data_IF_342000652924
#
_entry.id   IF_342000652924
#
_cell.length_a   1.000
_cell.length_b   1.000
_cell.length_c   1.000
_cell.angle_alpha   90.00
_cell.angle_beta   90.00
_cell.angle_gamma   90.00
#
_symmetry.space_group_name_H-M   'P 1'
#
loop_
_entity.id
_entity.type
_entity.pdbx_description
1 polymer ?
#
# COMPACT_ATOMS: atom_id res chain seq x y z
N UNK A 1 4.13 14.57 4.37
CA UNK A 1 3.87 13.37 3.61
C UNK A 1 4.31 12.22 5.23
N UNK A 2 5.54 12.25 5.49
CA UNK A 2 6.21 11.21 6.21
C UNK A 2 5.19 11.65 7.40
N UNK A 3 5.20 12.67 8.01
CA UNK A 3 4.13 13.13 9.49
C UNK A 3 3.13 12.29 9.43
N UNK A 4 2.56 12.81 8.40
CA UNK A 4 0.56 12.43 7.88
C UNK A 4 0.92 10.42 7.76
N UNK A 5 1.91 10.07 7.66
CA UNK A 5 1.99 8.60 7.33
C UNK A 5 2.42 7.68 8.89
N UNK A 6 3.13 8.71 9.59
CA UNK A 6 3.17 8.03 10.94
C UNK A 6 2.35 8.00 11.82
N UNK A 7 1.15 9.19 11.66
CA UNK A 7 -0.11 9.69 12.11
C UNK A 7 -0.71 8.24 11.95
N UNK A 8 -1.12 8.27 11.21
CA UNK A 8 -1.86 7.10 10.23
C UNK A 8 -1.83 5.47 11.06
N UNK A 9 -0.35 5.60 11.06
CA UNK A 9 0.15 4.11 11.50
C UNK A 9 -0.68 3.87 13.27
N UNK A 10 -0.32 5.71 13.69
CA UNK A 10 -0.60 5.25 15.13
C UNK A 10 -2.13 4.87 15.03
N UNK A 11 -2.95 5.90 14.16
CA UNK A 11 -4.58 5.34 14.36
C UNK A 11 -4.84 3.94 13.87
N UNK A 12 -4.06 3.65 12.97
CA UNK A 12 -4.79 1.99 12.41
C UNK A 12 -4.16 0.92 13.46
N UNK A 13 -2.95 1.09 14.55
CA UNK A 13 -2.74 0.70 15.88
C UNK A 13 -3.53 0.66 16.96
N UNK A 14 -4.15 1.66 17.35
CA UNK A 14 -5.60 2.71 18.22
C UNK A 14 -6.71 1.23 17.53
N UNK A 15 -7.07 0.70 16.65
CA UNK A 15 -8.25 0.13 16.77
C UNK A 15 -9.54 0.67 16.97
N UNK A 16 -10.41 0.11 17.88
CA UNK A 16 -11.44 0.89 18.33
C UNK A 16 -11.20 2.51 19.05
N UNK A 17 -10.28 2.63 19.52
CA UNK A 17 -9.89 4.04 20.17
C UNK A 17 -9.04 4.47 19.23
N UNK A 18 -9.27 4.61 18.12
CA UNK A 18 -9.14 5.68 17.14
C UNK A 18 -9.55 7.04 17.50
N UNK A 19 -8.57 7.69 16.81
CA UNK A 19 -9.38 9.48 16.84
C UNK A 19 -10.25 9.90 15.48
N UNK A 20 -11.34 9.67 15.22
CA UNK A 20 -11.97 9.92 13.86
C UNK A 20 -11.86 11.62 13.29
N UNK A 21 -11.99 12.27 14.20
CA UNK A 21 -11.36 13.39 14.20
C UNK A 21 -9.95 14.07 13.27
N UNK A 22 -9.04 13.54 13.60
CA UNK A 22 -7.74 13.43 13.12
C UNK A 22 -7.51 12.92 12.04
N UNK A 23 -8.34 11.37 11.47
CA UNK A 23 -8.58 11.19 10.19
C UNK A 23 -9.13 11.91 9.28
N UNK A 24 -10.21 12.89 9.92
CA UNK A 24 -11.36 13.72 8.90
C UNK A 24 -10.09 14.75 8.51
N UNK A 25 -9.67 15.29 9.46
CA UNK A 25 -8.84 16.08 9.13
C UNK A 25 -7.68 16.06 8.52
N UNK A 26 -6.97 14.81 8.33
CA UNK A 26 -6.37 14.14 7.73
C UNK A 26 -6.57 14.17 5.66
N UNK A 27 -7.98 13.85 6.03
CA UNK A 27 -8.91 14.08 4.85
C UNK A 27 -9.18 15.14 4.25
N UNK A 28 -9.68 16.35 4.87
CA UNK A 28 -9.85 17.35 4.47
C UNK A 28 -9.16 18.28 4.27
N UNK A 29 -7.86 18.00 4.62
CA UNK A 29 -6.30 18.90 4.90
C UNK A 29 -5.95 18.48 3.21
N UNK A 30 -6.05 17.26 2.69
CA UNK A 30 -4.96 16.84 1.55
C UNK A 30 -6.16 16.98 0.35
N UNK A 31 -7.22 16.84 0.60
CA UNK A 31 -8.52 17.09 -0.50
C UNK A 31 -8.79 18.44 -0.63
N UNK A 32 -8.70 19.55 0.25
CA UNK A 32 -8.05 21.04 -0.05
C UNK A 32 -7.29 21.02 -0.81
N UNK A 33 -5.82 20.62 -0.73
CA UNK A 33 -4.85 20.50 -1.38
C UNK A 33 -5.03 20.02 -2.82
N UNK A 34 -5.32 18.49 -2.49
CA UNK A 34 -5.24 18.28 -4.42
C UNK A 34 -6.63 19.49 -5.01
N UNK A 35 -7.62 19.57 -4.68
CA UNK A 35 -8.35 20.78 -5.28
C UNK A 35 -7.74 21.96 -5.69
N UNK A 36 -6.92 22.62 -4.33
CA UNK A 36 -6.41 23.25 -5.07
C UNK A 36 -5.16 23.49 -5.58
N UNK A 37 -4.30 22.60 -6.12
CA UNK A 37 -3.17 22.34 -6.79
C UNK A 37 -3.92 21.76 -8.41
N UNK A 38 -4.89 21.39 -8.47
CA UNK A 38 -5.82 20.90 -9.90
C UNK A 38 -6.80 22.47 -10.13
N UNK A 39 -6.69 23.11 -9.43
CA UNK A 39 -7.54 24.53 -9.60
C UNK A 39 -6.58 25.57 -10.01
N UNK A 40 -5.42 25.39 -9.45
CA UNK A 40 -4.22 26.14 -9.98
C UNK A 40 -3.34 26.06 -11.16
N UNK A 41 -3.61 24.47 -11.55
CA UNK A 41 -2.77 23.89 -12.59
C UNK A 41 -4.11 23.94 -13.72
N UNK A 42 -5.24 24.53 -13.75
CA UNK A 42 -6.06 23.85 -14.61
C UNK A 42 -5.59 24.01 -16.10
N UNK A 43 -4.65 25.07 -16.52
CA UNK A 43 -4.35 25.47 -17.83
C UNK A 43 -3.08 25.08 -17.74
N UNK A 44 -2.37 24.45 -17.59
CA UNK A 44 -0.92 23.47 -17.57
C UNK A 44 -0.93 21.95 -18.46
N UNK A 45 -1.99 21.30 -18.51
CA UNK A 45 -2.57 20.07 -18.85
C UNK A 45 -2.06 19.00 -18.12
N UNK A 46 -1.80 19.46 -17.24
CA UNK A 46 -0.98 18.71 -16.10
C UNK A 46 -2.53 17.20 -15.49
N UNK A 47 -3.18 17.50 -15.75
CA UNK A 47 -4.53 16.77 -15.88
C UNK A 47 -4.88 15.53 -16.68
N UNK A 48 -3.25 15.89 -17.92
CA UNK A 48 -3.98 14.30 -18.88
C UNK A 48 -3.22 13.42 -18.75
N UNK A 49 -2.21 13.58 -17.95
CA UNK A 49 -1.07 12.36 -17.61
C UNK A 49 -1.84 11.47 -16.46
N UNK A 50 -2.46 12.57 -15.70
CA UNK A 50 -3.40 11.32 -14.69
C UNK A 50 -4.69 10.59 -14.91
N UNK A 51 -5.36 11.52 -16.16
CA UNK A 51 -6.10 10.33 -17.17
C UNK A 51 -5.24 9.09 -17.81
N UNK A 52 -4.01 9.22 -17.92
CA UNK A 52 -3.16 8.38 -19.05
C UNK A 52 -3.23 8.72 -20.24
N UNK A 53 -3.80 9.92 -20.24
CA UNK A 53 -3.71 10.39 -21.57
C UNK A 53 -1.86 11.08 -22.31
N UNK A 54 -2.07 10.63 -23.13
CA UNK A 54 -1.01 11.56 -23.84
C UNK A 54 -0.36 13.13 -23.65
N UNK A 55 0.40 14.14 -23.16
CA UNK A 55 0.16 15.51 -23.23
C UNK A 55 0.29 15.63 -24.53
N UNK A 56 -0.24 16.86 -25.06
CA UNK A 56 -0.95 17.84 -26.41
C UNK A 56 0.32 18.26 -26.98
N UNK A 57 1.66 18.28 -26.64
CA UNK A 57 2.54 19.11 -27.07
C UNK A 57 3.49 17.82 -26.26
N UNK A 58 4.89 17.88 -27.30
CA UNK A 58 6.01 17.30 -26.28
C UNK A 58 6.82 18.30 -25.55
N UNK A 59 6.65 17.69 -23.71
CA UNK A 59 7.49 18.65 -22.69
C UNK A 59 8.55 19.06 -23.17
N UNK A 60 9.22 20.50 -22.79
CA UNK A 60 10.35 20.21 -22.20
C UNK A 60 10.82 19.48 -20.57
N UNK A 61 11.99 18.87 -20.84
CA UNK A 61 12.31 17.49 -19.79
C UNK A 61 12.07 18.41 -18.38
N UNK A 62 12.14 19.82 -17.74
CA UNK A 62 11.61 20.27 -16.70
C UNK A 62 10.23 20.13 -16.75
N UNK A 63 9.57 20.44 -17.50
CA UNK A 63 7.86 20.44 -17.42
C UNK A 63 7.43 19.16 -17.22
N UNK A 64 8.05 18.00 -18.53
CA UNK A 64 7.78 16.63 -17.78
C UNK A 64 7.81 16.25 -15.87
N UNK A 65 8.87 16.31 -15.68
CA UNK A 65 9.53 15.98 -14.28
C UNK A 65 8.70 16.94 -13.49
N UNK A 66 8.29 18.01 -13.65
CA UNK A 66 7.60 18.64 -12.71
C UNK A 66 6.12 18.06 -12.58
N UNK A 67 5.59 18.16 -14.18
CA UNK A 67 4.17 17.29 -13.98
C UNK A 67 4.54 16.01 -13.38
N UNK A 68 5.18 14.99 -13.40
CA UNK A 68 5.55 13.97 -12.64
C UNK A 68 5.38 13.64 -10.91
N UNK A 69 6.33 14.95 -10.52
CA UNK A 69 6.35 15.10 -8.88
C UNK A 69 5.31 15.57 -8.50
N UNK A 70 4.28 16.68 -9.10
CA UNK A 70 2.88 16.95 -9.08
C UNK A 70 1.69 16.08 -9.04
N UNK A 71 1.75 14.95 -10.14
CA UNK A 71 0.56 14.17 -10.10
C UNK A 71 1.29 12.56 -9.06
N UNK A 72 2.51 12.30 -9.25
CA UNK A 72 2.54 11.72 -7.82
C UNK A 72 2.30 12.40 -6.55
N UNK A 73 2.72 13.34 -6.11
CA UNK A 73 1.88 14.31 -4.64
C UNK A 73 0.74 13.69 -4.52
N UNK A 74 0.17 14.22 -5.58
CA UNK A 74 -0.93 14.45 -5.42
C UNK A 74 -1.67 12.65 -5.30
N UNK A 75 -1.12 12.03 -6.27
CA UNK A 75 -1.62 10.63 -6.09
C UNK A 75 -1.35 10.01 -4.55
N UNK A 76 -0.29 10.64 -3.91
CA UNK A 76 -0.16 9.44 -2.77
C UNK A 76 -1.07 10.16 -1.32
N UNK A 77 -1.18 11.52 -1.81
CA UNK A 77 -2.61 12.55 -1.24
C UNK A 77 -3.88 11.56 -1.20
N UNK A 78 -4.34 10.80 -2.60
CA UNK A 78 -5.41 10.60 -3.15
C UNK A 78 -5.31 8.88 -2.17
N UNK A 79 -4.14 7.98 -2.41
CA UNK A 79 -3.86 6.81 -1.39
C UNK A 79 -3.79 6.75 0.66
N UNK A 80 -3.14 8.35 0.93
CA UNK A 80 -3.76 8.65 2.31
C UNK A 80 -5.06 8.73 2.15
N UNK A 81 -6.01 9.94 1.80
CA UNK A 81 -7.09 9.64 2.06
C UNK A 81 -8.00 8.44 1.99
N UNK A 82 -7.62 7.35 0.97
CA UNK A 82 -8.39 5.99 0.79
C UNK A 82 -8.26 5.77 1.98
N UNK A 83 -6.98 5.24 2.25
CA UNK A 83 -6.77 4.63 3.64
C UNK A 83 -7.43 5.19 4.53
N UNK A 84 -7.69 6.87 5.34
CA UNK A 84 -8.13 7.30 5.78
C UNK A 84 -10.03 6.84 6.01
N UNK A 85 -10.15 6.93 4.89
CA UNK A 85 -11.82 6.61 4.56
C UNK A 85 -11.92 5.20 4.84
N UNK A 86 -11.13 4.63 4.79
CA UNK A 86 -11.07 2.62 4.74
C UNK A 86 -11.22 3.03 6.77
N UNK A 87 -9.72 3.66 6.75
CA UNK A 87 -9.82 3.22 8.76
C UNK A 87 -11.41 3.87 9.31
N UNK A 88 -12.18 4.58 8.84
CA UNK A 88 -13.46 5.55 9.49
C UNK A 88 -14.63 4.32 9.24
N UNK A 89 -14.39 3.88 8.17
CA UNK A 89 -15.39 3.09 7.84
C UNK A 89 -15.07 1.31 8.46
N UNK A 90 -14.29 1.12 8.70
CA UNK A 90 -14.14 -0.09 9.53
C UNK A 90 -13.89 0.49 11.55
N UNK A 91 -14.26 1.47 11.59
CA UNK A 91 -13.97 2.04 13.75
C UNK A 91 -14.98 0.97 14.26
N UNK A 92 -15.79 0.62 13.98
CA UNK A 92 -17.01 0.13 14.62
C UNK A 92 -16.38 -1.36 14.26
N UNK A 93 -16.10 -2.23 13.64
CA UNK A 93 -15.79 -3.63 13.45
C UNK A 93 -15.19 -3.48 14.78
N UNK A 94 -14.98 -5.38 14.98
CA UNK A 94 -14.44 -6.42 15.88
C UNK A 94 -14.08 -7.56 15.60
N UNK A 95 -12.94 -8.10 16.20
CA UNK A 95 -12.82 -9.16 15.55
C UNK A 95 -12.14 -9.65 14.33
N UNK A 96 -12.66 -10.66 13.39
CA UNK A 96 -12.48 -10.63 12.09
C UNK A 96 -12.25 -9.73 11.22
N UNK A 97 -12.65 -8.32 11.49
CA UNK A 97 -12.79 -7.28 10.25
C UNK A 97 -11.52 -6.27 10.52
N UNK A 98 -11.06 -6.78 11.64
CA UNK A 98 -9.38 -5.80 11.85
C UNK A 98 -8.37 -6.71 10.63
N UNK A 99 -7.93 -7.70 10.61
CA UNK A 99 -7.63 -8.45 9.44
C UNK A 99 -7.95 -7.94 7.98
N UNK A 100 -8.93 -8.29 7.64
CA UNK A 100 -9.87 -7.97 6.67
C UNK A 100 -9.27 -6.25 6.49
N UNK A 101 -9.79 -5.37 7.65
CA UNK A 101 -8.83 -3.87 7.48
C UNK A 101 -7.59 -4.09 6.74
N UNK A 102 -6.52 -4.68 7.10
CA UNK A 102 -4.91 -4.42 6.78
C UNK A 102 -5.13 -4.87 5.70
N UNK A 103 -6.11 -6.43 5.25
CA UNK A 103 -5.63 -6.75 3.84
C UNK A 103 -6.28 -5.56 2.74
N UNK A 104 -7.27 -5.15 2.70
CA UNK A 104 -7.66 -3.40 2.36
C UNK A 104 -6.92 -2.72 2.43
N UNK A 105 -6.41 -2.00 3.65
CA UNK A 105 -5.26 -1.50 3.06
C UNK A 105 -3.85 -1.84 2.52
N UNK A 106 -3.64 -2.94 2.47
CA UNK A 106 -2.53 -3.65 1.72
C UNK A 106 -3.31 -3.58 0.13
N UNK A 107 -4.31 -3.75 -0.19
CA UNK A 107 -4.57 -3.60 -1.79
C UNK A 107 -4.58 -2.46 -1.87
N UNK A 108 -4.90 -1.43 -1.53
CA UNK A 108 -5.52 0.16 -1.69
C UNK A 108 -3.94 0.62 -2.08
N UNK A 109 -3.08 -0.13 -1.50
CA UNK A 109 -1.16 0.98 -1.50
C UNK A 109 -1.03 -0.13 -2.76
N UNK A 110 -1.26 -0.85 -3.04
CA UNK A 110 -0.88 -1.68 -4.34
C UNK A 110 -1.72 -1.24 -5.34
N UNK A 111 -2.73 -1.25 -5.47
CA UNK A 111 -3.44 -0.68 -6.35
C UNK A 111 -2.96 0.95 -6.92
N UNK A 112 -2.39 1.68 -5.70
CA UNK A 112 -1.98 2.82 -5.90
C UNK A 112 -0.41 2.83 -6.51
N UNK A 113 0.00 2.11 -5.67
CA UNK A 113 1.45 1.87 -6.48
C UNK A 113 1.61 1.14 -7.80
N UNK A 114 0.52 0.33 -8.28
CA UNK A 114 0.24 0.21 -10.00
C UNK A 114 -0.33 1.84 -10.59
N UNK A 115 -1.18 2.36 -10.28
CA UNK A 115 -1.43 3.58 -10.78
C UNK A 115 -0.26 4.48 -10.77
N UNK A 116 0.48 4.92 -9.53
CA UNK A 116 1.24 5.68 -9.52
C UNK A 116 2.37 5.38 -10.89
N UNK A 117 2.83 3.68 -10.88
CA UNK A 117 3.78 3.21 -12.05
C UNK A 117 3.57 3.46 -13.39
N UNK A 118 2.02 3.72 -13.70
CA UNK A 118 1.52 3.76 -15.10
C UNK A 118 1.42 5.59 -15.55
N UNK A 119 1.12 6.73 -14.39
CA UNK A 119 1.42 7.59 -14.59
C UNK A 119 2.27 8.85 -15.43
N UNK A 120 3.65 7.98 -15.28
CA UNK A 120 4.87 8.57 -16.49
C UNK A 120 4.80 8.15 -17.57
N UNK A 121 4.18 6.99 -17.68
CA UNK A 121 4.65 6.49 -19.05
C UNK A 121 3.77 6.89 -20.64
N UNK A 122 2.98 7.80 -20.41
CA UNK A 122 2.20 8.53 -21.65
C UNK A 122 3.12 9.68 -21.90
N UNK A 123 3.83 10.24 -20.85
CA UNK A 123 4.27 11.85 -21.28
C UNK A 123 5.92 11.00 -21.47
N UNK A 124 6.57 10.55 -20.78
CA UNK A 124 7.89 9.60 -21.40
C UNK A 124 7.96 8.96 -22.51
N UNK A 125 6.82 8.47 -23.15
CA UNK A 125 6.43 7.68 -24.23
C UNK A 125 6.73 8.83 -25.47
N UNK A 126 5.90 10.31 -25.07
CA UNK A 126 6.00 10.71 -25.86
C UNK A 126 6.96 11.72 -25.89
N UNK A 127 8.21 12.12 -25.16
CA UNK A 127 9.24 12.36 -24.56
C UNK A 127 10.28 11.73 -25.52
N UNK A 128 10.39 10.79 -25.36
CA UNK A 128 11.60 9.86 -26.10
C UNK A 128 11.38 9.61 -27.83
N UNK A 129 10.02 9.31 -27.66
CA UNK A 129 9.44 9.67 -29.33
C UNK A 129 9.63 10.50 -30.36
N UNK A 130 10.35 12.14 -29.30
CA UNK A 130 10.69 12.86 -30.48
C UNK A 130 11.84 13.02 -31.02
N UNK A 131 11.66 12.92 -32.94
CA UNK A 131 12.56 12.84 -33.67
C UNK A 131 13.61 13.92 -33.86
N UNK A 132 13.33 15.07 -33.21
CA UNK A 132 13.90 15.73 -33.22
C UNK A 132 15.74 15.71 -32.96
N UNK A 133 15.98 14.66 -31.71
CA UNK A 133 16.79 14.26 -31.27
C UNK A 133 17.29 13.21 -32.06
N UNK A 134 17.05 13.10 -33.06
CA UNK A 134 18.05 12.03 -34.01
C UNK A 134 17.05 10.51 -34.03
N UNK A 135 16.90 9.68 -35.16
CA UNK A 135 15.87 8.88 -35.16
C UNK A 135 16.60 7.52 -34.82
N UNK A 136 17.75 7.49 -34.41
CA UNK A 136 18.31 6.53 -33.66
C UNK A 136 18.26 6.57 -32.39
N UNK A 137 19.02 7.24 -31.93
CA UNK A 137 18.80 8.06 -30.47
C UNK A 137 16.85 7.86 -30.52
N UNK A 138 16.27 8.56 -30.48
CA UNK A 138 14.63 8.39 -30.72
C UNK A 138 14.24 6.84 -30.49
N UNK A 139 14.21 5.85 -31.31
CA UNK A 139 14.28 4.50 -31.37
C UNK A 139 14.56 3.15 -30.45
N UNK A 140 16.17 3.74 -29.84
CA UNK A 140 16.79 3.10 -28.61
C UNK A 140 16.48 3.32 -27.68
N UNK A 141 15.90 4.83 -27.14
CA UNK A 141 15.48 4.99 -25.85
C UNK A 141 14.27 4.83 -25.30
N UNK A 142 13.20 4.84 -26.60
CA UNK A 142 11.78 4.25 -26.64
C UNK A 142 11.64 2.69 -26.37
N UNK A 143 13.13 1.99 -26.54
CA UNK A 143 12.82 0.78 -26.57
C UNK A 143 13.19 0.17 -25.30
N UNK A 144 14.44 0.62 -24.50
CA UNK A 144 15.03 0.81 -23.74
C UNK A 144 13.83 0.99 -22.55
N UNK A 145 13.03 2.05 -22.80
CA UNK A 145 12.17 2.85 -21.68
C UNK A 145 11.38 1.82 -21.51
N UNK A 146 10.51 1.35 -22.69
CA UNK A 146 9.73 0.82 -22.99
C UNK A 146 9.59 -1.08 -22.00
N UNK A 147 11.10 -1.39 -22.39
CA UNK A 147 11.43 -2.75 -21.82
C UNK A 147 11.33 -2.62 -20.02
N UNK A 148 12.21 -1.65 -19.67
CA UNK A 148 12.15 -1.22 -18.07
C UNK A 148 10.53 -1.14 -17.54
N UNK A 149 9.93 -0.47 -18.47
CA UNK A 149 8.61 -0.31 -17.85
C UNK A 149 7.63 -1.26 -17.98
N UNK A 150 7.51 -2.22 -18.41
CA UNK A 150 7.01 -3.54 -18.84
C UNK A 150 7.33 -4.50 -17.61
N UNK A 151 8.63 -4.02 -17.18
CA UNK A 151 9.03 -4.87 -16.46
C UNK A 151 8.64 -4.89 -14.98
N UNK A 152 8.85 -3.37 -14.49
CA UNK A 152 8.12 -2.52 -13.56
C UNK A 152 6.79 -2.91 -13.29
N UNK A 153 5.91 -2.49 -14.47
CA UNK A 153 4.24 -3.00 -14.92
C UNK A 153 4.18 -4.10 -14.43
N UNK A 154 4.73 -5.44 -14.72
CA UNK A 154 4.65 -6.64 -14.39
C UNK A 154 4.79 -6.90 -12.79
N UNK A 155 5.74 -6.56 -12.45
CA UNK A 155 6.01 -6.34 -11.03
C UNK A 155 4.92 -6.08 -9.84
N UNK A 156 4.20 -4.85 -10.37
CA UNK A 156 3.65 -4.11 -9.61
C UNK A 156 1.92 -5.39 -9.90
N UNK A 157 1.89 -5.59 -10.89
CA UNK A 157 0.37 -6.15 -11.30
C UNK A 157 0.90 -7.72 -10.66
N UNK A 158 1.74 -8.45 -10.62
CA UNK A 158 1.86 -9.71 -9.92
C UNK A 158 1.50 -8.98 -8.22
N UNK A 159 2.39 -8.20 -7.69
CA UNK A 159 2.18 -7.71 -6.62
C UNK A 159 0.26 -7.74 -6.29
N UNK A 160 -0.09 -6.82 -6.83
CA UNK A 160 -1.79 -6.44 -6.80
C UNK A 160 -2.63 -8.02 -6.78
N UNK A 161 -2.54 -8.32 -7.74
CA UNK A 161 -3.05 -10.10 -7.81
C UNK A 161 -2.68 -11.05 -6.08
N UNK A 162 -1.53 -10.78 -6.27
CA UNK A 162 -1.05 -11.66 -4.92
C UNK A 162 -1.84 -10.46 -3.66
N UNK A 163 -1.91 -9.25 -3.79
CA UNK A 163 -2.45 -8.91 -2.67
C UNK A 163 -4.32 -9.11 -2.78
N UNK A 164 -4.80 -8.86 -3.87
CA UNK A 164 -5.97 -9.63 -4.26
C UNK A 164 -6.26 -11.11 -3.45
N UNK A 165 -5.76 -12.04 -4.41
CA UNK A 165 -5.96 -13.30 -3.46
C UNK A 165 -5.60 -13.64 -2.43
N UNK A 166 -4.70 -12.41 -1.21
CA UNK A 166 -4.94 -12.64 -0.28
C UNK A 166 -6.11 -12.07 0.55
N UNK A 167 -7.01 -11.58 0.09
CA UNK A 167 -8.37 -11.15 0.60
C UNK A 167 -9.25 -12.80 0.65
N UNK A 168 -8.73 -13.52 -0.39
CA UNK A 168 -10.08 -15.01 -0.48
C UNK A 168 -9.19 -15.90 0.11
N UNK A 169 -7.50 -16.27 0.68
CA UNK A 169 -6.56 -16.42 1.40
C UNK A 169 -7.62 -16.42 2.56
N UNK A 170 -7.83 -17.74 3.34
CA UNK A 170 -7.85 -17.73 4.92
C UNK A 170 -6.60 -18.49 5.37
N UNK A 171 -5.65 -18.96 4.24
CA UNK A 171 -4.02 -19.18 4.78
C UNK A 171 -3.78 -18.50 5.56
N UNK A 172 -2.95 -18.96 6.44
CA UNK A 172 -2.01 -18.33 7.79
C UNK A 172 -0.89 -19.11 7.45
N UNK A 173 0.13 -18.84 6.68
CA UNK A 173 1.59 -18.81 6.02
C UNK A 173 2.34 -19.53 7.41
N UNK A 174 2.33 -18.55 8.52
CA UNK A 174 2.93 -19.04 10.00
C UNK A 174 2.81 -20.03 10.80
N UNK A 175 1.89 -20.74 10.33
CA UNK A 175 1.03 -21.64 10.99
C UNK A 175 -0.39 -22.46 11.13
N UNK A 176 -0.92 -23.60 11.60
CA UNK A 176 -2.26 -24.07 11.37
C UNK A 176 -3.10 -23.55 12.68
N UNK A 177 -4.61 -23.62 12.48
CA UNK A 177 -5.05 -24.06 12.84
C UNK A 177 -5.05 -24.89 14.97
N UNK A 178 -4.92 -24.57 15.89
CA UNK A 178 -4.73 -25.53 17.05
C UNK A 178 -6.00 -26.46 17.14
N UNK A 179 -6.09 -27.57 17.33
CA UNK A 179 -7.13 -28.04 18.04
C UNK A 179 -7.54 -28.20 18.83
N UNK A 180 -8.40 -28.58 19.83
CA UNK A 180 -9.29 -27.90 21.41
C UNK A 180 -7.61 -28.50 22.25
N UNK A 181 -7.33 -29.69 22.03
CA UNK A 181 -6.45 -30.45 22.94
C UNK A 181 -5.02 -30.30 22.74
N UNK A 182 -4.40 -29.32 21.81
CA UNK A 182 -3.58 -28.72 22.08
C UNK A 182 -3.61 -27.20 22.60
N UNK A 183 -4.29 -26.61 22.57
CA UNK A 183 -4.58 -25.58 23.12
C UNK A 183 -4.94 -25.87 25.05
N UNK A 184 -5.51 -26.93 25.11
CA UNK A 184 -5.49 -27.35 26.47
C UNK A 184 -4.76 -28.01 27.18
N UNK A 185 -3.44 -28.16 25.87
CA UNK A 185 -1.80 -29.00 27.18
C UNK A 185 -1.12 -27.70 27.16
N UNK A 186 -1.62 -26.34 26.24
CA UNK A 186 -0.64 -25.13 26.30
C UNK A 186 -1.08 -24.21 27.04
N UNK A 187 -2.23 -24.23 27.70
CA UNK A 187 -3.06 -23.25 28.18
C UNK A 187 -3.73 -22.49 27.30
N UNK A 188 -4.77 -22.11 28.27
CA UNK A 188 -5.92 -21.26 27.56
C UNK A 188 -5.83 -20.06 27.25
N UNK A 189 -4.82 -19.52 27.87
CA UNK A 189 -4.33 -17.92 27.66
C UNK A 189 -4.06 -17.78 26.74
N UNK A 190 -3.89 -16.48 25.79
CA UNK A 190 -3.05 -16.32 24.68
C UNK A 190 -2.14 -15.17 25.40
N UNK A 191 -0.61 -15.75 25.47
CA UNK A 191 0.67 -14.74 26.05
C UNK A 191 0.51 -13.54 25.26
N UNK A 192 -0.07 -12.68 24.31
CA UNK A 192 -0.11 -11.63 23.99
C UNK A 192 -1.19 -10.72 24.49
N UNK A 193 -2.46 -11.03 24.35
CA UNK A 193 -3.88 -10.52 25.29
C UNK A 193 -3.69 -10.67 26.38
N UNK A 194 -3.48 -11.86 26.72
CA UNK A 194 -3.58 -12.21 28.69
C UNK A 194 -4.94 -13.18 28.44
N UNK A 195 -5.96 -13.01 27.02
CA UNK A 195 -7.17 -13.40 27.63
C UNK A 195 -7.40 -14.81 26.52
N UNK A 196 -8.67 -15.67 26.92
CA UNK A 196 -8.77 -16.43 26.71
C UNK A 196 -9.24 -16.95 25.04
N UNK A 197 -7.63 -18.20 24.16
CA UNK A 197 -7.80 -18.08 22.77
C UNK A 197 -8.89 -17.67 22.22
N UNK A 198 -9.35 -17.15 20.83
CA UNK A 198 -10.16 -16.69 19.84
C UNK A 198 -9.08 -17.42 18.71
N UNK A 199 -9.88 -18.32 18.02
CA UNK A 199 -9.14 -18.83 16.99
C UNK A 199 -7.67 -19.06 16.53
N UNK A 200 -7.20 -20.17 17.56
CA UNK A 200 -5.77 -20.43 18.25
C UNK A 200 -5.11 -21.11 16.90
N UNK A 201 -3.75 -20.22 16.68
CA UNK A 201 -2.81 -20.63 15.72
C UNK A 201 -1.69 -21.28 16.60
N UNK A 202 -1.22 -22.31 15.81
CA UNK A 202 -0.11 -22.97 16.42
C UNK A 202 0.85 -22.56 14.94
N UNK A 203 2.04 -21.73 16.05
CA UNK A 203 3.31 -21.72 14.83
C UNK A 203 3.79 -23.03 14.73
N UNK A 204 4.68 -22.86 13.94
CA UNK A 204 5.58 -24.19 13.19
C UNK A 204 6.95 -24.06 14.13
N UNK A 205 6.99 -23.20 15.69
CA UNK A 205 8.03 -23.40 16.60
C UNK A 205 7.47 -24.21 17.97
N UNK A 206 5.97 -24.19 17.39
CA UNK A 206 4.88 -25.14 18.50
C UNK A 206 4.15 -24.06 19.60
N UNK A 207 4.41 -22.89 19.46
CA UNK A 207 3.89 -21.82 20.47
C UNK A 207 2.49 -21.54 19.72
N UNK A 208 1.67 -21.30 20.81
CA UNK A 208 0.22 -21.11 20.30
C UNK A 208 -0.82 -19.79 20.74
N UNK A 209 -1.15 -18.64 20.05
CA UNK A 209 -1.98 -17.51 20.06
C UNK A 209 -3.13 -17.34 18.96
N UNK A 210 -4.13 -16.49 19.81
CA UNK A 210 -5.28 -15.93 19.07
C UNK A 210 -4.37 -15.57 17.75
N UNK A 211 -4.93 -15.39 16.53
CA UNK A 211 -4.80 -15.30 14.84
C UNK A 211 -4.62 -13.91 14.99
N UNK A 212 -5.61 -13.33 15.22
CA UNK A 212 -5.44 -12.46 15.24
C UNK A 212 -4.58 -11.14 16.15
N UNK A 213 -3.84 -11.72 16.90
CA UNK A 213 -3.03 -11.20 18.22
C UNK A 213 -1.45 -11.39 17.21
N UNK A 214 -1.14 -12.78 16.75
CA UNK A 214 0.48 -13.46 16.35
C UNK A 214 0.41 -12.31 14.86
N UNK A 215 -0.91 -12.19 14.30
CA UNK A 215 -0.83 -11.71 12.63
C UNK A 215 -0.44 -10.21 12.74
N UNK A 216 -1.39 -9.44 13.77
CA UNK A 216 -0.75 -8.29 14.55
C UNK A 216 0.79 -8.25 14.61
N UNK A 217 1.62 -9.35 15.22
CA UNK A 217 2.58 -9.16 15.68
C UNK A 217 3.73 -8.96 14.66
N UNK A 218 3.03 -10.00 13.92
CA UNK A 218 4.35 -10.31 12.69
C UNK A 218 4.12 -9.03 11.41
N UNK A 219 3.66 -8.20 12.06
CA UNK A 219 3.22 -6.90 10.95
C UNK A 219 4.36 -5.93 11.40
N UNK A 220 4.56 -6.47 12.59
CA UNK A 220 6.05 -5.66 13.23
C UNK A 220 7.20 -6.19 12.85
N UNK A 221 6.94 -7.11 13.95
CA UNK A 221 8.30 -8.31 14.65
C UNK A 221 8.08 -9.48 13.41
N UNK A 222 8.85 -10.36 13.21
CA UNK A 222 8.60 -11.41 12.28
C UNK A 222 9.45 -12.72 13.13
N UNK A 223 9.11 -12.70 14.17
CA UNK A 223 9.96 -13.96 15.73
C UNK A 223 8.40 -13.89 16.59
N UNK A 224 8.85 -15.40 16.70
CA UNK A 224 8.01 -16.03 17.80
C UNK A 224 7.90 -14.95 18.81
N UNK A 225 6.62 -14.54 19.61
CA UNK A 225 6.99 -13.49 20.62
C UNK A 225 7.48 -14.59 21.75
N UNK A 226 7.33 -15.73 22.47
CA UNK A 226 7.88 -16.40 23.23
C UNK A 226 9.30 -16.94 22.70
N UNK A 227 9.78 -17.41 21.54
CA UNK A 227 10.97 -18.08 21.42
C UNK A 227 11.86 -17.29 20.64
N UNK A 228 11.61 -16.12 19.82
CA UNK A 228 12.15 -15.38 18.64
C UNK A 228 12.12 -16.23 17.55
N UNK A 229 11.68 -17.32 17.62
CA UNK A 229 12.01 -18.08 16.26
C UNK A 229 11.23 -17.27 14.92
N UNK A 230 12.15 -17.45 13.98
CA UNK A 230 12.17 -16.52 12.77
C UNK A 230 11.11 -17.15 11.98
N UNK A 231 9.83 -16.64 12.03
CA UNK A 231 8.75 -16.96 10.65
C UNK A 231 9.23 -16.42 9.61
N UNK A 232 9.33 -17.39 8.35
CA UNK A 232 9.48 -17.33 7.45
C UNK A 232 8.84 -15.83 7.10
N UNK A 233 9.20 -14.95 5.79
CA UNK A 233 8.17 -14.20 5.25
C UNK A 233 7.21 -14.36 4.65
N UNK A 234 6.12 -13.67 4.34
CA UNK A 234 5.65 -13.65 3.24
C UNK A 234 6.29 -12.96 1.95
N UNK A 235 5.77 -13.44 0.46
CA UNK A 235 6.68 -13.19 -0.36
C UNK A 235 6.06 -11.59 -0.88
N UNK A 236 5.71 -11.10 -0.16
CA UNK A 236 4.85 -9.76 -0.57
C UNK A 236 4.78 -8.52 0.87
N UNK A 237 5.44 -7.71 0.72
CA UNK A 237 5.62 -7.08 2.01
C UNK A 237 4.14 -5.77 2.31
N UNK A 238 3.92 -6.61 3.34
CA UNK A 238 2.28 -5.85 4.23
C UNK A 238 2.51 -4.28 4.41
N UNK A 239 0.76 -3.67 3.99
CA UNK A 239 0.94 -2.46 4.36
C UNK A 239 -0.29 -2.30 5.24
N UNK A 240 -0.88 -3.13 5.53
CA UNK A 240 -1.84 -3.34 6.74
C UNK A 240 -1.51 -2.48 8.04
N UNK A 241 -0.78 -1.89 7.97
CA UNK A 241 0.35 -0.76 9.33
C UNK A 241 -0.60 1.21 8.80
N UNK A 242 -0.89 0.61 7.17
CA UNK A 242 -1.08 1.92 6.82
C UNK A 242 -0.02 2.80 6.05
N UNK A 243 0.89 2.13 6.43
CA UNK A 243 1.51 2.99 5.13
C UNK A 243 1.61 3.54 4.40
N UNK A 244 2.64 4.41 3.57
CA UNK A 244 2.56 4.20 2.55
C UNK A 244 4.04 5.02 2.07
N UNK A 245 4.11 4.30 0.83
CA UNK A 245 5.94 3.75 0.03
C UNK A 245 5.65 5.61 -0.43
N UNK A 246 6.94 5.93 -0.16
CA UNK A 246 8.01 7.23 -0.20
C UNK A 246 8.75 7.28 -1.05
N UNK A 247 8.32 6.26 -2.11
CA UNK A 247 9.73 6.05 -3.06
C UNK A 247 8.88 7.09 -4.45
N UNK A 248 9.61 7.77 -5.07
CA UNK A 248 9.13 9.12 -6.27
C UNK A 248 9.39 7.37 -7.97
N UNK A 249 8.08 7.52 -8.79
CA UNK A 249 8.66 6.57 -9.88
C UNK A 249 8.55 7.49 -11.34
N UNK A 250 9.52 7.66 -10.75
CA UNK A 250 9.92 9.23 -11.73
C UNK A 250 9.46 8.45 -13.41
N UNK A 251 10.20 7.09 -13.27
CA UNK A 251 10.75 6.23 -14.42
C UNK A 251 9.37 4.78 -14.59
#
# INVERSE_FOLDING_TARGET
>A
MHKSSEILRKQTALKGQRKISVLICICLGFTIHVVTVYWWHRRDDILQPLVMLPPKSIPPFWHALFTFMVNDTLDRQASMISKCLLLIYYKNSRGRYYRKQGQMLTLVEYLMLLYRALLPTPVWYRFFLNKDYGSLFSSLMTGLYLTFKLTSVVEKVQSFFTALKALSRKEVHYGAYATSEQVNAAGDLCAICQEKMHAPILLRCKHIFCEDCVSEWFERERTCPLCRALVKPADLRSYGDGSTSLLFQIF
#
